data_IF_477114351479
#
_entry.id   IF_477114351479
#
_cell.length_a   1.000
_cell.length_b   1.000
_cell.length_c   1.000
_cell.angle_alpha   90.00
_cell.angle_beta   90.00
_cell.angle_gamma   90.00
#
_symmetry.space_group_name_H-M   'P 1'
#
loop_
_entity.id
_entity.type
_entity.pdbx_description
1 polymer ?
#
# COMPACT_ATOMS: atom_id res chain seq x y z
N UNK A 1 -20.41 9.28 12.11
CA UNK A 1 -21.73 8.36 13.48
C UNK A 1 -22.76 8.24 13.59
N UNK A 2 -23.29 6.90 13.08
CA UNK A 2 -24.25 6.37 13.54
C UNK A 2 -24.70 7.28 15.02
N UNK A 3 -25.58 8.33 15.69
CA UNK A 3 -25.91 8.22 16.96
C UNK A 3 -26.46 7.19 17.66
N UNK A 4 -25.99 7.17 18.65
CA UNK A 4 -26.61 5.88 19.74
C UNK A 4 -27.31 6.46 20.88
N UNK A 5 -28.47 6.76 20.96
CA UNK A 5 -29.28 7.64 21.65
C UNK A 5 -28.95 7.17 22.95
N UNK A 6 -28.58 6.10 23.41
CA UNK A 6 -28.54 5.65 25.07
C UNK A 6 -26.78 5.35 25.07
N UNK A 7 -26.14 5.98 24.22
CA UNK A 7 -24.71 5.26 24.57
C UNK A 7 -24.10 3.87 24.78
N UNK A 8 -24.82 3.24 24.20
CA UNK A 8 -24.43 1.75 24.48
C UNK A 8 -23.57 1.62 23.30
N UNK A 9 -23.20 1.81 22.34
CA UNK A 9 -22.19 1.88 21.76
C UNK A 9 -20.90 2.40 21.80
N UNK A 10 -20.04 1.91 22.39
CA UNK A 10 -18.87 2.37 23.02
C UNK A 10 -17.49 1.88 22.32
N UNK A 11 -16.31 2.43 21.79
CA UNK A 11 -15.07 1.89 21.53
C UNK A 11 -14.06 1.62 22.95
N UNK A 12 -13.91 0.36 23.29
CA UNK A 12 -13.25 0.68 24.35
C UNK A 12 -11.20 0.81 24.14
N UNK A 13 -11.07 1.45 24.54
CA UNK A 13 -9.06 1.59 24.36
C UNK A 13 -8.50 0.36 23.64
N UNK A 14 -8.47 0.47 22.91
CA UNK A 14 -7.12 -0.66 21.89
C UNK A 14 -6.27 -0.42 22.09
N UNK A 15 -5.37 -1.33 22.55
CA UNK A 15 -4.03 -1.59 23.11
C UNK A 15 -3.45 -2.37 21.60
N UNK A 16 -1.87 -2.48 21.68
CA UNK A 16 -1.62 -3.07 20.10
C UNK A 16 -1.50 -4.75 21.14
N UNK A 17 -1.67 -5.97 20.17
CA UNK A 17 -1.38 -5.91 18.69
C UNK A 17 -2.91 -5.64 18.07
N UNK A 18 -4.00 -5.45 18.84
CA UNK A 18 -5.46 -5.25 18.46
C UNK A 18 -5.36 -3.87 18.24
N UNK A 19 -5.06 -2.86 18.45
CA UNK A 19 -4.62 -1.31 17.89
C UNK A 19 -4.72 -1.44 16.67
N UNK A 20 -3.76 -2.13 15.70
CA UNK A 20 -3.67 -2.08 14.24
C UNK A 20 -4.75 -2.90 13.35
N UNK A 21 -5.63 -3.62 14.05
CA UNK A 21 -6.96 -4.26 13.04
C UNK A 21 -7.94 -3.02 13.27
N UNK A 22 -7.86 -2.30 13.97
CA UNK A 22 -8.63 -0.65 13.63
C UNK A 22 -7.92 0.22 12.68
N UNK A 23 -6.54 0.32 12.88
CA UNK A 23 -5.99 1.25 12.30
C UNK A 23 -6.05 0.56 10.63
N UNK A 24 -6.34 -0.45 9.86
CA UNK A 24 -6.18 -1.13 9.30
C UNK A 24 -7.39 -1.45 8.68
N UNK A 25 -8.36 -1.09 9.15
CA UNK A 25 -9.73 -1.63 9.07
C UNK A 25 -10.84 -0.26 8.91
N UNK A 26 -10.06 0.64 10.02
CA UNK A 26 -10.91 1.77 10.06
C UNK A 26 -10.66 2.88 9.35
N UNK A 27 -11.41 3.64 8.05
CA UNK A 27 -10.67 4.56 6.95
C UNK A 27 -10.52 5.85 7.54
N UNK A 28 -11.44 6.42 9.04
CA UNK A 28 -11.44 7.27 9.72
C UNK A 28 -9.98 7.53 10.94
N UNK A 29 -9.23 6.09 11.10
CA UNK A 29 -8.56 6.32 12.11
C UNK A 29 -6.82 6.69 11.09
N UNK A 30 -6.41 7.61 12.02
CA UNK A 30 -5.32 8.30 12.13
C UNK A 30 -3.88 7.43 12.72
N UNK A 31 -3.07 7.12 11.88
CA UNK A 31 -1.95 6.80 12.53
C UNK A 31 -1.13 7.59 13.57
N UNK A 32 -1.26 7.63 14.40
CA UNK A 32 -0.32 8.57 15.19
C UNK A 32 0.94 9.01 15.07
N UNK A 33 1.90 7.87 13.84
CA UNK A 33 3.29 8.00 13.75
C UNK A 33 3.32 8.63 12.19
N UNK A 34 2.00 8.82 11.28
CA UNK A 34 2.30 9.81 10.06
C UNK A 34 1.22 10.80 10.40
N UNK A 35 0.33 11.31 11.34
CA UNK A 35 -0.82 11.93 11.16
C UNK A 35 -1.86 12.09 9.67
N UNK A 36 -1.21 10.69 8.85
CA UNK A 36 -2.31 10.55 7.50
C UNK A 36 -3.26 9.66 8.23
N UNK A 37 -4.82 10.12 7.54
CA UNK A 37 -5.67 9.35 8.29
C UNK A 37 -5.74 8.65 6.74
N UNK A 38 -6.25 7.30 7.14
CA UNK A 38 -6.51 6.14 6.48
C UNK A 38 -4.99 4.99 6.26
N UNK A 39 -5.56 3.46 5.55
CA UNK A 39 -4.77 2.61 5.38
C UNK A 39 -3.29 2.63 4.39
N UNK A 40 -3.40 3.85 4.04
CA UNK A 40 -1.77 4.15 3.09
C UNK A 40 -1.76 6.05 2.99
N UNK A 41 -0.72 6.09 1.94
CA UNK A 41 -0.16 7.58 2.56
C UNK A 41 -1.22 8.38 1.28
N UNK A 42 -1.03 9.93 0.85
CA UNK A 42 -1.57 10.29 -0.33
C UNK A 42 -1.11 9.94 -1.61
N UNK A 43 -0.28 9.28 -1.24
CA UNK A 43 0.46 8.55 -2.79
C UNK A 43 0.37 9.37 -3.78
N UNK A 44 -0.15 9.08 -4.83
CA UNK A 44 -0.16 10.04 -6.08
C UNK A 44 -1.13 11.20 -6.32
N UNK A 45 -1.94 11.09 -4.81
CA UNK A 45 -3.05 12.42 -4.84
C UNK A 45 -2.48 13.36 -4.66
N UNK A 46 -1.31 13.75 -4.02
CA UNK A 46 -0.97 15.13 -3.59
C UNK A 46 0.13 14.99 -4.35
N UNK A 47 1.07 14.02 -5.46
CA UNK A 47 1.89 14.22 -6.26
C UNK A 47 2.45 15.84 -7.14
N UNK A 48 0.96 16.60 -7.25
CA UNK A 48 1.51 17.35 -7.73
C UNK A 48 1.98 18.86 -6.79
N UNK A 49 2.22 18.83 -6.02
CA UNK A 49 2.77 19.63 -4.32
C UNK A 49 3.51 18.92 -4.36
N UNK A 50 3.65 17.12 -4.08
CA UNK A 50 4.81 16.36 -3.06
C UNK A 50 6.23 16.06 -4.38
N UNK A 51 5.56 15.85 -5.87
CA UNK A 51 6.35 15.35 -6.80
C UNK A 51 7.53 14.10 -6.29
N UNK A 52 6.29 13.31 -5.46
CA UNK A 52 6.94 12.49 -4.71
C UNK A 52 7.72 11.09 -5.76
N UNK A 53 6.81 10.56 -6.75
CA UNK A 53 6.62 9.78 -8.24
C UNK A 53 7.27 10.55 -9.38
N UNK A 54 8.94 10.82 -9.30
CA UNK A 54 9.02 11.45 -10.24
C UNK A 54 9.22 11.29 -12.02
N UNK A 55 9.49 11.80 -12.61
CA UNK A 55 9.57 11.17 -14.59
C UNK A 55 10.82 10.01 -14.00
N UNK A 56 10.61 8.73 -14.76
CA UNK A 56 11.56 8.14 -15.12
C UNK A 56 11.21 7.07 -14.00
N UNK A 57 10.47 7.31 -13.10
CA UNK A 57 9.79 6.47 -11.73
C UNK A 57 8.26 5.92 -12.06
N UNK A 58 8.18 4.83 -10.97
CA UNK A 58 6.82 4.05 -11.35
C UNK A 58 6.41 4.27 -9.64
N UNK A 59 5.24 4.89 -8.94
CA UNK A 59 4.89 4.39 -7.83
C UNK A 59 4.02 3.71 -7.84
N UNK A 60 3.81 3.06 -6.69
CA UNK A 60 3.01 1.52 -6.49
C UNK A 60 2.25 1.21 -4.78
N UNK A 61 0.67 1.05 -5.32
CA UNK A 61 -0.14 0.62 -4.12
C UNK A 61 -0.67 -0.50 -4.39
N UNK A 62 0.23 -1.78 -3.53
CA UNK A 62 -0.47 -2.93 -3.57
C UNK A 62 -1.28 -2.86 -2.25
N UNK A 63 -2.83 -3.28 -2.64
CA UNK A 63 -3.74 -3.17 -1.79
C UNK A 63 -4.73 -4.35 -1.26
N UNK A 64 -3.88 -5.42 -0.17
CA UNK A 64 -4.25 -6.50 0.35
C UNK A 64 -6.27 -6.55 0.71
N UNK A 65 -6.59 -7.66 0.08
CA UNK A 65 -8.22 -7.67 0.96
C UNK A 65 -9.22 -7.17 0.25
N UNK A 66 -8.90 -6.34 -0.75
CA UNK A 66 -10.26 -5.63 -1.57
C UNK A 66 -10.47 -6.73 -2.26
N UNK A 67 -12.16 -6.72 -2.87
CA UNK A 67 -13.17 -5.47 -2.33
C UNK A 67 -13.85 -5.79 -0.89
N UNK A 68 -12.90 -6.18 0.42
CA UNK A 68 -13.46 -6.44 1.42
C UNK A 68 -13.53 -7.90 2.23
N UNK A 69 -12.58 -8.47 1.22
CA UNK A 69 -12.60 -10.35 2.07
C UNK A 69 -11.65 -10.14 2.77
N UNK A 70 -10.99 -9.48 3.28
CA UNK A 70 -9.82 -8.83 4.46
C UNK A 70 -8.57 -10.19 4.35
N UNK A 71 -7.40 -9.59 4.69
CA UNK A 71 -6.21 -9.87 4.66
C UNK A 71 -5.67 -10.73 6.28
N UNK A 72 -4.78 -11.24 6.31
CA UNK A 72 -3.88 -11.96 6.81
C UNK A 72 -2.52 -11.15 6.93
N UNK A 73 -2.26 -10.83 8.46
CA UNK A 73 -0.68 -10.18 7.43
C UNK A 73 0.75 -11.03 7.69
N UNK A 74 0.02 -12.25 7.67
CA UNK A 74 1.21 -13.28 6.80
C UNK A 74 1.18 -13.29 5.41
N UNK A 75 0.00 -12.70 4.93
CA UNK A 75 -0.17 -12.89 3.49
C UNK A 75 0.79 -11.31 3.07
N UNK A 76 0.59 -10.52 3.38
CA UNK A 76 1.05 -9.18 3.25
C UNK A 76 2.48 -9.21 3.88
N UNK A 77 3.39 -10.15 4.88
CA UNK A 77 4.92 -10.30 4.91
C UNK A 77 5.62 -10.91 3.47
N UNK A 78 3.68 -12.30 2.95
CA UNK A 78 4.71 -12.81 1.16
C UNK A 78 4.73 -11.58 0.35
N UNK A 79 3.92 -10.79 0.12
CA UNK A 79 4.16 -9.66 -0.81
C UNK A 79 5.34 -8.90 -0.93
N UNK A 80 5.47 -7.85 0.66
CA UNK A 80 6.50 -7.72 0.69
C UNK A 80 7.88 -7.78 0.93
N UNK A 81 8.18 -9.30 1.48
CA UNK A 81 9.38 -9.84 0.92
C UNK A 81 9.62 -10.46 -0.42
N UNK A 82 8.91 -10.52 -1.26
CA UNK A 82 8.83 -10.77 -2.45
C UNK A 82 9.36 -9.13 -3.17
N UNK A 83 8.90 -8.24 -2.87
CA UNK A 83 9.50 -6.86 -3.45
C UNK A 83 10.48 -6.38 -3.05
N UNK A 84 11.04 -7.36 -1.40
CA UNK A 84 12.27 -6.84 -0.93
C UNK A 84 13.69 -7.37 -2.13
N UNK A 85 13.49 -8.35 -2.46
CA UNK A 85 14.03 -9.15 -3.44
C UNK A 85 14.35 -7.68 -4.69
N UNK A 86 13.92 -7.45 -4.97
CA UNK A 86 14.02 -6.36 -5.88
C UNK A 86 14.44 -5.10 -5.28
N UNK A 87 15.05 -5.25 -4.74
CA UNK A 87 15.06 -3.83 -3.88
C UNK A 87 14.54 -2.54 -4.43
N UNK A 88 12.80 -2.81 -3.94
CA UNK A 88 12.08 -1.42 -4.13
C UNK A 88 12.50 -0.39 -3.28
N UNK A 89 12.08 0.39 -3.15
CA UNK A 89 12.07 1.82 -2.36
C UNK A 89 10.44 1.67 -1.46
N UNK A 90 10.73 1.02 -0.64
CA UNK A 90 9.25 1.26 0.34
C UNK A 90 9.01 2.80 1.11
N UNK A 91 7.65 3.54 1.28
CA UNK A 91 7.37 4.55 1.65
C UNK A 91 7.50 4.66 2.88
N UNK A 92 8.22 5.43 3.49
CA UNK A 92 8.78 5.69 4.73
C UNK A 92 7.36 5.89 5.85
N UNK A 93 6.79 6.45 5.43
CA UNK A 93 4.76 6.97 6.00
C UNK A 93 4.08 5.96 5.74
N UNK A 94 4.33 4.83 4.89
CA UNK A 94 3.27 4.07 4.41
C UNK A 94 3.13 3.02 5.77
N UNK A 95 1.83 2.53 6.60
CA UNK A 95 1.56 2.39 7.82
C UNK A 95 2.66 0.66 7.61
N UNK A 96 2.46 -0.07 6.43
CA UNK A 96 2.99 -1.21 6.14
C UNK A 96 4.20 -1.60 6.69
N UNK A 97 4.86 -0.37 5.48
CA UNK A 97 6.44 -0.13 5.63
C UNK A 97 7.09 0.29 7.37
N UNK A 98 6.10 0.65 8.05
CA UNK A 98 7.19 0.56 9.67
C UNK A 98 6.66 -0.52 10.11
N UNK A 99 5.85 -1.65 9.77
CA UNK A 99 6.03 -3.37 10.18
C UNK A 99 6.93 -3.60 9.43
N UNK A 100 7.81 -3.29 8.91
CA UNK A 100 8.85 -4.66 8.17
C UNK A 100 10.52 -3.74 8.22
N UNK A 101 11.11 -4.54 8.51
CA UNK A 101 12.53 -4.42 8.12
C UNK A 101 12.60 -3.80 6.14
N UNK A 102 12.88 -2.98 5.52
CA UNK A 102 12.56 -2.40 4.28
C UNK A 102 13.67 -3.19 3.11
N UNK A 103 14.74 -4.14 4.08
CA UNK A 103 15.90 -4.74 3.06
C UNK A 103 15.71 -6.08 2.90
N UNK A 104 14.38 -6.90 4.09
CA UNK A 104 14.02 -8.05 3.77
C UNK A 104 12.62 -8.85 3.66
N UNK A 105 11.87 -7.03 3.63
CA UNK A 105 9.95 -7.35 3.35
C UNK A 105 9.92 -7.96 4.85
N UNK A 106 10.40 -8.27 5.60
CA UNK A 106 9.92 -9.19 6.70
C UNK A 106 9.68 -8.11 8.14
N UNK A 107 8.67 -8.58 9.02
CA UNK A 107 8.32 -7.89 9.85
C UNK A 107 9.11 -7.73 10.93
N UNK A 108 9.23 -6.80 11.40
CA UNK A 108 10.73 -6.56 12.76
C UNK A 108 10.32 -6.21 14.38
N UNK A 109 10.63 -6.12 14.69
CA UNK A 109 10.40 -6.04 16.46
C UNK A 109 10.48 -4.68 16.69
N UNK A 110 11.76 -4.16 15.58
CA UNK A 110 11.48 -2.46 15.28
C UNK A 110 10.26 -1.61 15.20
N UNK A 111 9.22 -1.69 15.46
CA UNK A 111 8.17 -1.16 14.75
C UNK A 111 8.05 -0.22 15.69
N UNK A 112 7.06 0.41 15.78
CA UNK A 112 6.64 1.88 16.46
C UNK A 112 5.83 1.29 17.66
N UNK A 113 5.05 -0.53 17.84
CA UNK A 113 4.53 -0.34 18.77
C UNK A 113 5.49 -1.64 19.40
N UNK A 114 6.04 -2.00 18.94
CA UNK A 114 7.18 -2.60 19.73
C UNK A 114 6.44 -3.88 19.75
N UNK A 115 5.58 -4.53 18.69
CA UNK A 115 5.00 -5.85 18.72
C UNK A 115 6.10 -6.86 17.93
N UNK A 116 6.12 -8.22 18.36
CA UNK A 116 6.23 -8.91 17.71
C UNK A 116 5.68 -9.76 16.57
N UNK A 117 7.01 -9.98 15.75
CA UNK A 117 6.51 -10.28 14.37
C UNK A 117 5.50 -11.46 14.05
N UNK A 118 5.57 -12.71 15.38
CA UNK A 118 4.55 -13.42 15.38
C UNK A 118 3.21 -12.64 15.73
N UNK A 119 2.62 -11.94 16.55
CA UNK A 119 1.58 -11.31 16.82
C UNK A 119 1.51 -10.85 15.48
N UNK A 120 2.07 -10.12 14.65
CA UNK A 120 1.75 -9.34 13.72
C UNK A 120 0.97 -9.97 12.56
N UNK A 121 2.20 -11.23 12.29
CA UNK A 121 1.36 -12.28 11.62
C UNK A 121 0.05 -12.96 11.60
N UNK A 122 -0.55 -13.08 13.30
CA UNK A 122 -1.66 -13.48 13.34
C UNK A 122 -2.52 -12.74 13.41
N UNK A 123 -2.42 -11.06 12.80
CA UNK A 123 -3.76 -10.21 12.56
C UNK A 123 -3.98 -10.78 11.54
N UNK A 124 -5.53 -10.13 10.96
CA UNK A 124 -6.57 -9.54 10.32
C UNK A 124 -6.74 -8.54 10.46
N UNK A 125 -6.96 -7.99 9.08
CA UNK A 125 -7.35 -6.52 8.52
C UNK A 125 -8.44 -6.61 7.30
N UNK A 126 -9.04 -5.24 7.19
CA UNK A 126 -10.01 -5.23 6.10
C UNK A 126 -9.36 -4.97 4.80
N UNK A 127 -8.29 -3.72 5.11
CA UNK A 127 -7.21 -3.45 3.90
C UNK A 127 -5.65 -2.95 4.45
N UNK A 128 -4.59 -3.80 3.48
CA UNK A 128 -3.87 -3.09 3.72
C UNK A 128 -3.04 -3.01 2.72
N UNK A 129 -2.39 -1.62 2.79
CA UNK A 129 -1.94 -0.86 1.29
C UNK A 129 -0.03 -0.91 1.15
N UNK A 130 0.53 -1.88 0.86
CA UNK A 130 1.83 -1.66 0.72
C UNK A 130 2.25 -0.86 -0.38
N UNK A 131 3.08 0.07 -0.08
CA UNK A 131 3.52 1.17 -0.88
C UNK A 131 4.84 1.31 -1.64
N UNK A 132 5.53 1.45 -2.52
CA UNK A 132 6.61 1.55 -2.85
C UNK A 132 7.04 2.33 -4.04
N UNK A 133 8.13 2.59 -4.49
CA UNK A 133 8.55 2.94 -5.59
C UNK A 133 10.00 2.25 -6.43
N UNK A 134 9.77 2.44 -7.65
CA UNK A 134 10.90 1.91 -8.32
C UNK A 134 11.27 2.62 -9.73
N UNK A 135 12.31 2.68 -10.23
CA UNK A 135 13.12 2.85 -11.60
C UNK A 135 11.46 2.06 -12.61
N UNK A 136 11.05 2.84 -13.46
CA UNK A 136 10.40 2.57 -14.80
C UNK A 136 11.06 1.05 -15.30
N UNK A 137 11.94 0.89 -15.48
CA UNK A 137 12.67 -0.60 -16.17
C UNK A 137 12.05 -1.64 -15.32
N UNK A 138 11.79 -1.48 -14.00
CA UNK A 138 11.37 -2.76 -12.86
C UNK A 138 9.95 -3.17 -13.11
N UNK A 139 8.74 -1.95 -13.77
CA UNK A 139 7.61 -2.23 -14.10
C UNK A 139 7.17 -3.67 -14.18
N UNK A 140 8.10 -4.33 -15.95
CA UNK A 140 7.55 -5.74 -15.77
C UNK A 140 8.16 -6.57 -15.30
N UNK A 141 9.07 -6.66 -14.31
CA UNK A 141 9.44 -7.63 -13.23
C UNK A 141 8.80 -7.66 -12.10
N UNK A 142 7.92 -6.16 -11.52
CA UNK A 142 7.37 -6.34 -10.64
C UNK A 142 6.09 -6.62 -10.85
N UNK A 143 5.27 -6.47 -11.96
CA UNK A 143 4.32 -6.80 -11.99
C UNK A 143 4.28 -8.67 -12.11
N UNK A 144 5.45 -9.01 -12.98
CA UNK A 144 5.39 -10.63 -13.07
C UNK A 144 5.68 -11.25 -11.49
N UNK A 145 6.48 -10.54 -10.68
CA UNK A 145 6.61 -10.97 -9.54
C UNK A 145 5.39 -10.74 -8.53
N UNK A 146 4.56 -9.68 -8.66
CA UNK A 146 3.09 -9.76 -7.81
C UNK A 146 2.31 -10.58 -8.65
N UNK A 147 2.20 -11.24 -9.97
CA UNK A 147 1.25 -12.06 -10.40
C UNK A 147 2.24 -13.71 -10.11
N UNK A 148 3.14 -13.83 -9.83
CA UNK A 148 3.64 -14.97 -9.14
C UNK A 148 3.42 -15.07 -7.81
N UNK A 149 3.69 -14.42 -6.77
CA UNK A 149 3.08 -14.33 -5.10
C UNK A 149 1.49 -14.38 -5.32
N UNK A 150 0.40 -13.69 -6.52
CA UNK A 150 -0.82 -13.91 -6.19
C UNK A 150 -0.94 -14.99 -6.34
N UNK A 151 0.09 -16.23 -6.50
CA UNK A 151 -0.55 -17.70 -6.30
C UNK A 151 -0.23 -18.28 -5.05
N UNK A 152 0.47 -17.41 -3.94
CA UNK A 152 0.92 -18.20 -2.90
C UNK A 152 0.38 -17.80 -1.65
N UNK A 153 -0.60 -16.42 -1.70
CA UNK A 153 -1.29 -15.48 -0.97
C UNK A 153 -2.60 -16.14 -0.79
N UNK A 154 -3.68 -16.56 0.62
CA UNK A 154 -4.86 -16.93 0.62
C UNK A 154 -5.67 -16.04 0.49
N UNK A 155 -5.02 -14.48 0.22
CA UNK A 155 -6.61 -13.07 -0.09
C UNK A 155 -6.37 -12.70 -1.75
N UNK A 156 -6.61 -11.61 -2.31
CA UNK A 156 -6.56 -11.22 -2.96
C UNK A 156 -6.10 -9.66 -2.82
N UNK A 157 -5.64 -9.32 -4.27
CA UNK A 157 -5.21 -7.83 -3.65
C UNK A 157 -5.02 -7.07 -5.25
N UNK A 158 -5.09 -5.71 -5.02
CA UNK A 158 -5.49 -4.92 -6.08
C UNK A 158 -4.05 -3.72 -6.28
N UNK A 159 -3.88 -3.92 -7.85
CA UNK A 159 -2.69 -3.41 -8.14
C UNK A 159 -2.91 -2.35 -8.80
N UNK A 160 -1.72 -0.81 -7.90
CA UNK A 160 -2.31 0.59 -8.88
C UNK A 160 -0.73 0.95 -9.01
N UNK A 161 -1.16 1.17 -10.09
CA UNK A 161 0.42 1.90 -11.12
C UNK A 161 0.01 3.09 -10.58
N UNK A 162 1.09 3.91 -10.55
CA UNK A 162 1.32 5.20 -10.64
C UNK A 162 2.26 5.56 -11.68
N UNK A 163 2.03 6.35 -12.52
CA UNK A 163 2.77 6.84 -13.64
C UNK A 163 2.86 8.21 -13.59
N UNK A 164 3.86 8.81 -14.31
CA UNK A 164 3.44 9.99 -14.84
C UNK A 164 3.17 10.40 -16.30
N UNK A 165 2.72 11.36 -16.12
CA UNK A 165 2.16 12.05 -17.78
C UNK A 165 3.57 12.57 -18.47
N UNK A 166 3.29 11.60 -19.61
CA UNK A 166 4.74 12.26 -21.22
C UNK A 166 4.25 12.46 -22.10
N UNK A 167 4.46 12.77 -23.03
CA UNK A 167 3.89 13.49 -24.60
C UNK A 167 2.22 13.26 -24.83
N UNK A 168 1.48 13.43 -23.87
CA UNK A 168 0.10 12.84 -24.25
C UNK A 168 -0.25 11.86 -23.82
N UNK A 169 0.66 10.54 -23.30
CA UNK A 169 0.13 9.62 -22.10
C UNK A 169 0.61 9.24 -21.13
N UNK A 170 0.35 8.58 -20.17
CA UNK A 170 0.95 7.99 -19.41
C UNK A 170 2.53 6.83 -19.59
N UNK A 171 3.67 7.41 -18.97
CA UNK A 171 4.53 6.90 -19.17
C UNK A 171 4.79 5.59 -18.92
N UNK A 172 4.53 4.81 -18.44
CA UNK A 172 4.37 3.71 -17.87
C UNK A 172 3.41 2.91 -18.83
N UNK A 173 2.64 3.75 -19.42
CA UNK A 173 2.12 2.54 -20.40
C UNK A 173 2.47 2.27 -21.58
N UNK A 174 3.19 2.03 -22.59
CA UNK A 174 3.64 1.14 -23.53
C UNK A 174 4.31 0.14 -22.88
N UNK A 175 5.11 0.13 -20.95
CA UNK A 175 5.69 -1.02 -20.12
C UNK A 175 4.80 -1.86 -20.36
N UNK A 176 3.51 -1.50 -19.88
CA UNK A 176 2.27 -2.14 -19.44
C UNK A 176 1.46 -2.62 -20.34
N UNK A 177 1.35 -2.07 -21.71
CA UNK A 177 0.71 -2.81 -22.70
C UNK A 177 1.70 -3.94 -23.87
N UNK A 178 3.09 -4.04 -23.20
CA UNK A 178 4.44 -5.35 -23.52
C UNK A 178 3.61 -6.78 -22.83
N UNK A 179 3.00 -6.23 -21.17
CA UNK A 179 3.26 -7.69 -20.26
C UNK A 179 1.82 -8.82 -21.02
N UNK A 180 2.32 -9.90 -21.48
CA UNK A 180 0.98 -10.97 -21.37
C UNK A 180 0.18 -10.92 -20.51
N UNK A 181 -0.89 -11.00 -20.35
CA UNK A 181 -2.14 -11.49 -19.88
C UNK A 181 -2.60 -9.99 -18.99
N UNK A 182 -1.78 -8.76 -19.03
CA UNK A 182 -2.41 -7.24 -18.44
C UNK A 182 -3.26 -6.32 -19.90
N UNK A 183 -4.42 -6.33 -19.44
CA UNK A 183 -5.13 -5.28 -20.39
C UNK A 183 -5.18 -3.89 -19.31
N UNK A 184 -4.81 -3.37 -20.01
CA UNK A 184 -5.16 -1.31 -19.43
C UNK A 184 -6.66 -1.20 -20.20
N UNK A 185 -6.87 -0.08 -19.13
CA UNK A 185 -8.01 0.28 -19.78
C UNK A 185 -7.67 1.91 -19.37
N UNK A 186 -8.78 3.04 -19.90
CA UNK A 186 -8.80 4.17 -19.33
C UNK A 186 -9.35 4.64 -18.30
N UNK A 187 -9.21 3.76 -17.74
CA UNK A 187 -10.22 4.45 -16.25
C UNK A 187 -8.75 4.35 -15.25
N UNK A 188 -8.72 5.59 -14.75
CA UNK A 188 -7.37 6.03 -13.57
C UNK A 188 -8.09 6.88 -13.29
N UNK A 189 -7.38 7.25 -11.99
CA UNK A 189 -7.58 8.47 -11.27
C UNK A 189 -5.97 9.41 -11.76
N UNK A 190 -6.51 10.74 -12.20
CA UNK A 190 -5.50 11.76 -12.47
C UNK A 190 -5.19 12.69 -11.77
N UNK A 191 -4.53 12.71 -11.21
CA UNK A 191 -3.65 13.90 -10.76
C UNK A 191 -3.94 15.46 -12.17
N UNK A 192 -4.30 16.86 -11.79
CA UNK A 192 -4.17 17.44 -12.34
C UNK A 192 -3.24 18.19 -12.89
N UNK A 193 -2.13 18.38 -11.83
CA UNK A 193 -1.19 18.94 -11.93
C UNK A 193 -0.99 20.14 -11.08
N UNK A 194 -2.42 20.83 -10.62
CA UNK A 194 -2.48 22.19 -10.35
C UNK A 194 -1.73 22.60 -8.84
N UNK A 195 -1.32 21.79 -8.69
CA UNK A 195 -1.51 22.20 -6.88
C UNK A 195 0.39 23.30 -7.07
N UNK A 196 0.90 22.60 -8.38
CA UNK A 196 2.33 22.91 -8.63
C UNK A 196 3.51 22.81 -7.23
N UNK A 197 4.70 21.56 -7.39
CA UNK A 197 5.17 21.42 -6.39
C UNK A 197 6.28 23.35 -5.58
N UNK A 198 6.26 23.37 -4.33
CA UNK A 198 7.86 24.52 -4.48
C UNK A 198 8.81 23.88 -4.56
#
# INVERSE_FOLDING_TARGET
>A
RAECPVDALRQPDLKPPRLLRKLFSDPLATFRETEVPGRGTEEMKTNDVTNNVKVGEAGWGVEMGRPGVSTEFTDVEKVTMALARHGVEFLDLNPVTMLIDKKTGMFTEKNPWGISPGEIRALRALSAIIEFKTPKEKVPEIIKTLMEVSKEVETVFSVGLISRWKDGEPELLPLVRGIPGIRVYPNGKHNMGLGRPA
#
